data_IF_474254359730
#
_entry.id   IF_474254359730
#
_cell.length_a   1.000
_cell.length_b   1.000
_cell.length_c   1.000
_cell.angle_alpha   90.00
_cell.angle_beta   90.00
_cell.angle_gamma   90.00
#
_symmetry.space_group_name_H-M   'P 1'
#
loop_
_entity.id
_entity.type
_entity.pdbx_description
1 polymer ?
#
# COMPACT_ATOMS: atom_id res chain seq x y z
N UNK A 1 21.67 -13.87 -6.36
CA UNK A 1 20.50 -13.75 -6.92
C UNK A 1 19.45 -13.83 -6.74
N UNK A 2 18.90 -14.85 -5.57
CA UNK A 2 17.65 -14.37 -5.14
C UNK A 2 17.41 -13.55 -3.76
N UNK A 3 18.41 -13.02 -3.21
CA UNK A 3 18.60 -11.58 -2.38
C UNK A 3 18.19 -10.21 -3.12
N UNK A 4 18.58 -10.03 -4.17
CA UNK A 4 17.88 -9.12 -5.02
C UNK A 4 16.86 -8.98 -5.34
N UNK A 5 16.24 -9.90 -5.79
CA UNK A 5 14.82 -9.88 -6.37
C UNK A 5 14.07 -10.12 -4.61
N UNK A 6 14.28 -10.64 -3.65
CA UNK A 6 13.84 -10.46 -2.38
C UNK A 6 13.85 -8.86 -2.15
N UNK A 7 15.07 -7.98 -2.21
CA UNK A 7 14.77 -6.91 -1.77
C UNK A 7 13.77 -6.05 -3.26
N UNK A 8 14.29 -6.34 -3.99
CA UNK A 8 13.15 -5.86 -5.36
C UNK A 8 11.67 -5.99 -4.39
N UNK A 9 11.29 -7.15 -4.81
CA UNK A 9 9.94 -7.37 -4.10
C UNK A 9 9.57 -6.79 -3.21
N UNK A 10 10.55 -6.76 -2.29
CA UNK A 10 10.24 -5.82 -0.90
C UNK A 10 9.62 -4.46 -1.27
N UNK A 11 10.41 -3.94 -2.22
CA UNK A 11 10.75 -2.78 -2.54
C UNK A 11 9.09 -2.10 -3.22
N UNK A 12 8.66 -2.75 -4.03
CA UNK A 12 7.45 -2.89 -4.94
C UNK A 12 6.24 -3.39 -4.17
N UNK A 13 6.42 -4.08 -2.96
CA UNK A 13 5.15 -4.17 -1.89
C UNK A 13 5.43 -2.94 -1.35
N UNK A 14 6.16 -1.85 -0.46
CA UNK A 14 6.65 -0.78 -0.20
C UNK A 14 5.92 0.24 -1.16
N UNK A 15 6.25 0.18 -2.08
CA UNK A 15 5.48 1.47 -3.41
C UNK A 15 3.81 1.06 -3.17
N UNK A 16 3.34 -0.46 -3.56
CA UNK A 16 1.97 -0.90 -3.60
C UNK A 16 1.51 -0.08 -2.48
N UNK A 17 1.85 -0.36 -1.05
CA UNK A 17 1.15 -0.07 0.13
C UNK A 17 1.22 1.65 0.42
N UNK A 18 2.26 1.90 -0.01
CA UNK A 18 1.85 3.67 0.56
C UNK A 18 1.45 4.11 -1.13
N UNK A 19 1.03 3.69 -2.09
CA UNK A 19 0.20 4.09 -3.02
C UNK A 19 -1.43 3.79 -2.79
N UNK A 20 -1.54 2.68 -2.31
CA UNK A 20 -2.86 2.26 -1.98
C UNK A 20 -3.29 2.68 -0.76
N UNK A 21 -3.15 2.24 0.41
CA UNK A 21 -3.36 3.08 1.71
C UNK A 21 -2.99 4.46 1.40
N UNK A 22 -2.15 5.20 1.26
CA UNK A 22 -2.12 6.63 1.22
C UNK A 22 -3.11 7.00 0.63
N UNK A 23 -3.23 6.97 -0.72
CA UNK A 23 -4.62 7.36 -1.70
C UNK A 23 -5.88 7.51 -1.08
N UNK A 24 -6.19 6.44 -0.07
CA UNK A 24 -7.05 6.25 0.65
C UNK A 24 -7.15 7.72 1.99
N UNK A 25 -6.17 7.61 2.68
CA UNK A 25 -5.60 8.62 3.38
C UNK A 25 -5.59 9.96 2.87
N UNK A 26 -5.39 9.87 1.85
CA UNK A 26 -5.36 11.51 1.25
C UNK A 26 -6.76 12.11 0.89
N UNK A 27 -7.25 10.90 0.46
CA UNK A 27 -8.82 11.10 -0.03
C UNK A 27 -9.73 11.29 1.40
N UNK A 28 -9.22 10.89 2.38
CA UNK A 28 -10.18 10.96 3.47
C UNK A 28 -10.01 12.71 4.25
N UNK A 29 -8.67 12.93 4.15
CA UNK A 29 -8.31 14.23 4.71
C UNK A 29 -8.26 15.26 3.98
N UNK A 30 -7.48 15.31 2.32
CA UNK A 30 -7.79 16.45 1.69
C UNK A 30 -9.12 16.80 0.84
N UNK A 31 -9.89 16.25 1.33
CA UNK A 31 -11.55 16.22 0.47
C UNK A 31 -10.83 16.72 -1.19
N UNK A 32 -10.04 16.34 -2.10
CA UNK A 32 -9.91 16.48 -3.33
C UNK A 32 -11.33 17.04 -4.27
N UNK A 33 -10.43 18.41 -5.04
CA UNK A 33 -11.32 18.77 -6.41
C UNK A 33 -12.23 17.06 -6.91
N UNK A 34 -13.18 17.02 -7.20
CA UNK A 34 -13.74 16.29 -8.46
C UNK A 34 -12.44 15.46 -9.14
N UNK A 35 -11.84 15.90 -10.05
CA UNK A 35 -10.82 16.09 -11.16
C UNK A 35 -10.12 15.13 -10.42
N UNK A 36 -9.30 15.43 -9.41
CA UNK A 36 -7.97 14.68 -8.66
C UNK A 36 -8.19 13.37 -7.67
N UNK A 37 -9.82 12.76 -8.16
CA UNK A 37 -10.30 11.58 -7.56
C UNK A 37 -10.00 10.64 -8.52
N UNK A 38 -9.94 10.67 -9.45
CA UNK A 38 -9.72 10.12 -10.97
C UNK A 38 -8.08 9.07 -10.35
N UNK A 39 -7.17 10.11 -10.45
CA UNK A 39 -5.80 9.54 -10.19
C UNK A 39 -5.76 8.87 -8.51
N UNK A 40 -7.02 9.31 -7.76
CA UNK A 40 -6.73 8.58 -6.71
C UNK A 40 -6.88 7.14 -6.46
N UNK A 41 -8.26 6.97 -6.93
CA UNK A 41 -8.58 5.73 -7.45
C UNK A 41 -7.56 4.64 -8.29
N UNK A 42 -6.92 5.19 -8.79
CA UNK A 42 -6.20 4.68 -9.78
C UNK A 42 -5.09 4.45 -8.87
N UNK A 43 -4.47 5.54 -8.25
CA UNK A 43 -3.02 4.81 -7.05
C UNK A 43 -3.85 3.38 -6.02
N UNK A 44 -4.67 3.91 -5.81
CA UNK A 44 -5.57 2.90 -5.09
C UNK A 44 -5.62 1.33 -5.78
N UNK A 45 -6.03 1.29 -6.98
CA UNK A 45 -6.55 0.20 -7.81
C UNK A 45 -5.12 -0.65 -8.19
N UNK A 46 -3.97 0.04 -8.88
CA UNK A 46 -2.69 -0.61 -8.95
C UNK A 46 -1.93 -0.30 -7.80
N UNK A 47 -1.93 0.29 -7.17
CA UNK A 47 -1.26 -0.15 -5.57
C UNK A 47 -1.87 -1.40 -5.20
N UNK A 48 -3.25 -1.95 -5.20
CA UNK A 48 -3.63 -2.88 -4.57
C UNK A 48 -3.10 -4.15 -5.29
N UNK A 49 -2.89 -3.79 -6.47
CA UNK A 49 -2.93 -5.28 -7.76
C UNK A 49 -1.57 -5.55 -7.31
N UNK A 50 -0.50 -4.26 -6.97
CA UNK A 50 1.09 -4.55 -7.13
C UNK A 50 0.74 -4.77 -5.68
N UNK A 51 0.52 -4.40 -4.31
CA UNK A 51 0.65 -5.22 -3.25
C UNK A 51 0.23 -7.02 -2.87
N UNK A 52 -0.45 -6.77 -4.22
CA UNK A 52 -0.90 -8.45 -4.04
C UNK A 52 -0.07 -9.46 -5.01
N UNK A 53 0.50 -8.93 -5.98
CA UNK A 53 1.44 -9.71 -6.66
C UNK A 53 2.55 -9.69 -6.02
N UNK A 54 3.24 -8.51 -5.59
CA UNK A 54 4.44 -8.49 -4.66
C UNK A 54 4.32 -9.20 -3.25
N UNK A 55 3.64 -9.65 -2.53
CA UNK A 55 3.35 -10.10 -1.43
C UNK A 55 3.48 -11.57 -1.48
N UNK A 56 2.66 -12.44 -3.04
CA UNK A 56 2.20 -13.69 -3.41
C UNK A 56 3.95 -13.76 -3.77
N UNK A 57 4.56 -13.13 -4.75
CA UNK A 57 5.60 -13.37 -5.05
C UNK A 57 6.80 -13.51 -4.03
N UNK A 58 6.40 -12.50 -3.02
CA UNK A 58 7.47 -12.47 -1.55
C UNK A 58 7.30 -13.72 -1.03
N UNK A 59 6.00 -14.72 -1.30
CA UNK A 59 5.80 -16.12 -0.51
C UNK A 59 6.55 -16.93 -1.42
N UNK A 60 6.37 -17.04 -2.66
CA UNK A 60 7.35 -18.01 -3.26
C UNK A 60 8.73 -18.11 -3.20
N UNK A 61 9.09 -16.95 -2.94
CA UNK A 61 10.41 -16.44 -2.82
C UNK A 61 10.85 -16.99 -1.40
N UNK A 62 10.03 -17.05 -0.26
CA UNK A 62 10.41 -17.48 0.58
C UNK A 62 10.44 -18.77 0.83
N UNK A 63 8.85 -19.61 0.21
CA UNK A 63 9.37 -20.95 0.58
C UNK A 63 10.85 -21.52 -0.88
N UNK A 64 10.89 -21.25 -2.04
CA UNK A 64 12.07 -21.61 -2.68
C UNK A 64 13.15 -21.36 -1.56
N UNK A 65 13.66 -20.71 -0.99
CA UNK A 65 14.26 -20.14 -0.04
C UNK A 65 14.58 -20.91 1.20
N UNK A 66 13.21 -21.61 1.73
CA UNK A 66 13.67 -22.77 2.78
C UNK A 66 13.85 -24.07 2.04
N UNK A 67 13.82 -24.27 0.79
CA UNK A 67 13.94 -25.54 0.15
C UNK A 67 13.31 -26.85 0.69
N UNK A 68 11.50 -26.18 1.43
CA UNK A 68 10.83 -26.81 1.56
C UNK A 68 9.84 -27.76 0.97
N UNK A 69 10.00 -28.77 0.79
CA UNK A 69 9.07 -29.78 0.28
C UNK A 69 7.27 -28.57 0.43
N UNK A 70 6.51 -29.22 -0.53
CA UNK A 70 4.64 -28.08 -0.11
C UNK A 70 4.42 -29.13 1.18
N UNK A 71 5.00 -29.39 2.25
CA UNK A 71 3.58 -29.73 3.09
C UNK A 71 2.81 -29.32 3.92
N UNK A 72 1.74 -29.83 4.08
CA UNK A 72 0.91 -28.97 5.47
C UNK A 72 1.43 -28.27 6.67
N UNK A 73 2.35 -29.44 7.39
CA UNK A 73 3.60 -28.53 8.21
C UNK A 73 4.20 -27.44 7.94
N UNK A 74 4.89 -27.13 7.44
CA UNK A 74 5.73 -26.36 6.65
C UNK A 74 5.02 -24.96 5.99
N UNK A 75 3.63 -25.14 5.45
CA UNK A 75 2.36 -24.62 5.01
C UNK A 75 1.79 -23.57 6.49
N UNK A 76 1.78 -24.29 7.72
CA UNK A 76 1.09 -23.61 8.67
C UNK A 76 2.28 -23.15 9.79
N UNK A 77 3.59 -23.63 9.69
CA UNK A 77 4.79 -22.97 10.12
C UNK A 77 5.05 -21.45 9.85
N UNK A 78 4.62 -21.43 8.35
CA UNK A 78 4.92 -20.11 7.64
C UNK A 78 3.65 -19.30 7.96
N UNK A 79 2.59 -19.63 7.71
CA UNK A 79 1.47 -18.93 7.64
C UNK A 79 1.40 -18.52 9.65
N UNK A 80 1.39 -18.75 10.24
CA UNK A 80 1.57 -18.61 12.09
C UNK A 80 2.59 -17.64 12.16
N UNK A 81 3.78 -17.78 11.49
CA UNK A 81 4.62 -16.90 11.54
C UNK A 81 3.98 -15.09 11.51
N UNK A 82 5.10 -14.34 12.85
CA UNK A 82 5.05 -13.12 12.21
C UNK A 82 4.56 -12.47 10.49
N UNK A 83 5.78 -13.04 9.69
CA UNK A 83 5.81 -12.74 8.32
C UNK A 83 4.48 -13.58 7.65
N UNK A 84 3.79 -14.29 8.03
CA UNK A 84 2.68 -15.56 7.25
C UNK A 84 1.56 -14.14 7.61
N UNK A 85 1.50 -13.50 9.17
CA UNK A 85 0.60 -12.69 9.69
C UNK A 85 0.46 -11.29 8.76
N UNK A 86 1.54 -10.68 8.19
CA UNK A 86 2.02 -9.67 7.62
C UNK A 86 1.59 -9.61 6.44
N UNK A 87 1.92 -11.05 5.85
CA UNK A 87 1.49 -11.29 4.00
C UNK A 87 0.08 -11.91 4.38
N UNK A 88 -0.76 -12.22 5.19
CA UNK A 88 -2.23 -11.83 5.22
C UNK A 88 -2.71 -10.40 5.28
N UNK A 89 -2.57 -9.98 5.95
CA UNK A 89 -2.87 -8.17 6.13
C UNK A 89 -3.07 -7.65 4.86
N UNK A 90 -1.51 -8.02 4.21
CA UNK A 90 -1.61 -7.09 3.18
C UNK A 90 -2.04 -7.65 2.18
N UNK A 91 -2.56 -8.77 1.98
CA UNK A 91 -4.06 -8.98 0.96
C UNK A 91 -4.62 -9.09 0.82
N UNK A 92 -5.28 -9.51 2.19
CA UNK A 92 -6.71 -8.89 2.60
C UNK A 92 -7.13 -7.89 2.64
N UNK A 93 -6.13 -6.94 3.01
CA UNK A 93 -6.48 -5.40 3.25
C UNK A 93 -6.35 -4.52 2.04
N UNK A 94 -5.52 -5.42 0.85
CA UNK A 94 -5.48 -4.50 -0.47
C UNK A 94 -6.58 -5.65 -1.11
N UNK A 95 -6.89 -6.80 -1.09
CA UNK A 95 -8.15 -7.46 -1.49
C UNK A 95 -9.35 -6.24 -1.30
N UNK A 96 -9.64 -5.95 -0.25
CA UNK A 96 -11.15 -5.89 0.70
C UNK A 96 -11.01 -4.05 -0.05
N UNK A 97 -9.61 -3.29 -0.16
CA UNK A 97 -9.77 -2.24 -0.86
C UNK A 97 -10.04 -1.93 -2.25
N UNK A 98 -9.53 -3.46 -3.18
CA UNK A 98 -9.67 -3.23 -4.32
C UNK A 98 -11.34 -3.69 -4.56
N UNK A 99 -11.96 -4.33 -4.16
CA UNK A 99 -13.09 -4.99 -3.86
C UNK A 99 -13.91 -3.96 -3.52
N UNK A 100 -13.67 -2.91 -2.47
CA UNK A 100 -14.35 -1.64 -1.88
C UNK A 100 -14.98 -0.40 -2.36
N UNK A 101 -13.59 -0.87 -3.55
CA UNK A 101 -13.66 0.85 -4.65
C UNK A 101 -15.18 0.69 -5.29
N UNK A 102 -15.54 -0.39 -5.14
CA UNK A 102 -16.91 -0.20 -6.19
C UNK A 102 -17.69 0.68 -4.90
N UNK A 103 -19.19 1.31 -5.73
CA UNK A 103 -20.11 2.29 -5.26
C UNK A 103 -20.37 2.34 -3.74
N UNK A 104 -20.52 0.93 -3.38
CA UNK A 104 -21.38 0.30 -1.70
C UNK A 104 -20.73 0.64 -0.60
N UNK A 105 -18.93 0.49 -1.10
CA UNK A 105 -18.11 1.36 -0.04
C UNK A 105 -18.23 2.43 1.02
N UNK A 106 -18.14 2.02 2.55
CA UNK A 106 -18.57 3.52 2.98
C UNK A 106 -16.86 4.28 3.13
N UNK A 107 -16.76 5.38 3.24
CA UNK A 107 -15.19 5.69 4.02
C UNK A 107 -14.62 5.28 4.66
N UNK A 108 -15.63 5.55 5.72
CA UNK A 108 -15.13 4.21 7.23
C UNK A 108 -14.46 2.73 6.76
N UNK A 109 -15.18 1.81 6.02
CA UNK A 109 -14.91 0.87 5.26
C UNK A 109 -13.25 1.02 4.68
N UNK A 110 -13.33 1.96 3.78
CA UNK A 110 -12.04 2.29 3.12
C UNK A 110 -10.64 2.38 4.04
N UNK A 111 -10.88 3.16 4.93
CA UNK A 111 -10.18 3.61 6.10
C UNK A 111 -9.51 2.60 6.77
N UNK A 112 -10.75 1.84 7.50
CA UNK A 112 -10.48 0.48 8.33
C UNK A 112 -9.68 -0.44 7.31
N UNK A 113 -9.42 -0.22 6.19
CA UNK A 113 -9.31 -1.43 5.14
C UNK A 113 -7.72 -1.08 4.97
N UNK A 114 -7.44 0.84 5.14
CA UNK A 114 -6.30 0.81 4.67
C UNK A 114 -5.48 1.11 5.54
N UNK A 115 -5.61 0.95 6.75
CA UNK A 115 -4.95 1.08 8.13
C UNK A 115 -4.64 -0.62 8.06
N UNK A 116 -5.76 -1.67 8.35
CA UNK A 116 -5.74 -2.67 8.09
C UNK A 116 -4.04 -3.04 7.22
N UNK A 117 -3.92 -2.53 5.78
CA UNK A 117 -2.62 -3.05 4.79
C UNK A 117 -1.42 -2.41 6.14
N UNK A 118 -1.59 -0.93 6.26
CA UNK A 118 -0.90 -0.62 7.10
C UNK A 118 -0.13 -1.34 8.45
N UNK A 119 -0.77 -1.87 9.02
CA UNK A 119 -1.12 -2.66 10.61
C UNK A 119 0.63 -3.73 10.14
N UNK A 120 0.19 -4.72 9.02
CA UNK A 120 0.88 -5.59 8.67
C UNK A 120 2.41 -5.19 9.07
N UNK A 121 2.86 -4.18 8.60
CA UNK A 121 4.42 -3.70 9.20
C UNK A 121 4.67 -3.66 10.28
N UNK A 122 3.91 -3.97 11.61
CA UNK A 122 3.81 -4.12 12.80
C UNK A 122 3.99 -5.38 13.17
N UNK A 123 3.88 -6.37 12.02
CA UNK A 123 4.85 -7.87 12.40
C UNK A 123 5.93 -8.05 11.43
N UNK A 124 5.96 -6.98 10.71
CA UNK A 124 7.64 -7.11 10.07
C UNK A 124 9.08 -6.70 10.33
N UNK A 125 9.87 -7.82 10.07
CA UNK A 125 11.18 -7.26 10.57
C UNK A 125 11.54 -6.98 12.34
N UNK A 126 12.19 -5.86 12.57
CA UNK A 126 13.10 -5.53 13.67
C UNK A 126 11.85 -5.44 14.79
N UNK A 127 10.35 -4.42 14.09
CA UNK A 127 9.47 -4.16 14.88
C UNK A 127 8.92 -5.14 15.75
N UNK A 128 8.66 -6.38 14.59
CA UNK A 128 7.65 -7.41 15.51
C UNK A 128 8.68 -8.08 16.16
N UNK A 129 9.74 -8.00 16.54
CA UNK A 129 11.13 -8.61 17.75
C UNK A 129 11.33 -7.90 18.42
N UNK A 130 11.49 -6.25 18.45
CA UNK A 130 11.19 -5.46 19.78
C UNK A 130 9.87 -5.52 20.68
N UNK A 131 8.24 -5.95 19.76
CA UNK A 131 7.61 -5.88 20.87
C UNK A 131 6.84 -4.76 20.58
N UNK A 132 5.78 -4.78 20.97
CA UNK A 132 4.38 -3.86 20.87
C UNK A 132 4.62 -2.55 20.47
N UNK A 133 5.42 -2.17 21.38
CA UNK A 133 5.70 -0.16 21.04
C UNK A 133 6.37 -0.42 19.66
N UNK A 134 7.43 -1.07 19.30
CA UNK A 134 8.18 -0.70 18.34
C UNK A 134 6.92 -1.14 16.87
N UNK A 135 6.68 -2.04 17.24
CA UNK A 135 5.16 -1.91 16.17
C UNK A 135 4.28 -0.93 15.54
N UNK A 136 3.84 -0.60 16.60
CA UNK A 136 3.13 0.47 17.34
C UNK A 136 3.36 2.12 16.39
N UNK A 137 4.87 2.04 16.50
CA UNK A 137 5.59 3.25 15.87
C UNK A 137 6.14 3.11 14.80
N UNK A 138 5.92 1.54 13.89
CA UNK A 138 6.30 1.29 12.52
C UNK A 138 5.18 1.58 11.99
N UNK A 139 3.87 1.07 12.55
CA UNK A 139 2.91 1.17 11.96
C UNK A 139 2.38 2.88 11.34
N UNK A 140 2.27 3.40 12.70
CA UNK A 140 2.29 5.21 12.60
C UNK A 140 3.41 5.62 11.69
N UNK A 141 4.54 5.28 11.57
CA UNK A 141 5.93 5.70 10.63
C UNK A 141 5.24 5.52 9.52
N UNK A 142 4.72 4.40 8.85
CA UNK A 142 4.25 4.07 7.62
C UNK A 142 3.11 4.31 7.26
N UNK A 143 1.72 4.67 8.12
CA UNK A 143 0.71 5.42 7.75
C UNK A 143 1.11 6.85 7.39
N UNK A 144 1.33 7.64 8.23
CA UNK A 144 1.56 8.82 7.86
C UNK A 144 2.72 9.27 6.44
N UNK A 145 3.81 7.98 6.21
CA UNK A 145 4.66 8.26 4.86
C UNK A 145 3.79 7.85 3.93
N UNK A 146 2.85 7.22 3.91
CA UNK A 146 2.03 6.72 2.61
C UNK A 146 0.88 7.72 2.73
N UNK A 147 0.14 8.79 3.69
CA UNK A 147 -0.40 9.78 3.54
C UNK A 147 0.48 10.59 2.64
N UNK A 148 1.36 11.13 3.40
CA UNK A 148 2.43 11.72 2.52
C UNK A 148 2.64 11.66 1.34
N UNK A 149 2.98 10.34 0.77
CA UNK A 149 3.70 10.29 -0.54
C UNK A 149 2.57 10.51 -1.61
N UNK A 150 1.18 10.05 -1.17
CA UNK A 150 -0.37 10.64 -1.96
C UNK A 150 -0.29 11.49 -2.21
N UNK A 151 -0.04 12.11 -1.35
CA UNK A 151 -0.31 13.86 -1.28
C UNK A 151 -0.28 14.73 -2.13
N UNK A 152 1.48 13.93 -2.39
CA UNK A 152 2.41 15.14 -3.11
C UNK A 152 2.05 14.40 -4.30
N UNK A 153 1.18 13.43 -4.78
CA UNK A 153 0.26 13.57 -6.65
C UNK A 153 -0.68 14.31 -6.31
N UNK A 154 -1.49 14.51 -5.31
CA UNK A 154 -2.70 15.50 -5.34
C UNK A 154 -1.88 17.12 -5.61
N UNK A 155 -1.03 17.59 -4.71
CA UNK A 155 -0.52 18.77 -4.87
C UNK A 155 0.00 18.72 -6.07
N UNK A 156 0.93 17.80 -6.60
CA UNK A 156 1.63 17.88 -8.13
C UNK A 156 0.26 17.98 -9.31
N UNK A 157 -0.91 17.50 -9.28
CA UNK A 157 -2.10 17.41 -10.41
C UNK A 157 -2.37 19.39 -9.85
N UNK A 158 -2.82 19.56 -8.71
CA UNK A 158 -3.36 20.61 -8.77
C UNK A 158 -2.33 22.15 -9.07
N UNK A 159 -1.02 21.68 -9.48
CA UNK A 159 0.04 22.50 -9.47
C UNK A 159 0.01 22.25 -11.03
N UNK A 160 -0.23 21.72 -11.59
CA UNK A 160 -0.22 21.30 -13.45
C UNK A 160 -1.41 21.82 -13.94
N UNK A 161 -2.65 22.11 -13.24
CA UNK A 161 -4.47 22.66 -13.07
C UNK A 161 -3.90 24.28 -13.17
N UNK A 162 -3.16 24.47 -12.43
CA UNK A 162 -2.86 25.96 -12.06
C UNK A 162 -2.01 26.79 -13.42
N UNK A 163 -0.96 26.01 -13.43
CA UNK A 163 -0.28 26.42 -14.66
C UNK A 163 -0.89 26.44 -15.75
N UNK A 164 -1.95 25.28 -16.73
CA UNK A 164 -2.57 25.16 -17.27
C UNK A 164 -3.74 26.56 -17.49
N UNK A 165 -4.26 26.68 -16.41
CA UNK A 165 -5.12 28.10 -16.56
C UNK A 165 -4.58 28.76 -16.64
N UNK A 166 -3.45 29.65 -16.18
CA UNK A 166 -3.05 30.63 -16.16
C UNK A 166 -2.23 31.12 -17.76
N UNK A 167 -1.94 30.15 -18.58
CA UNK A 167 -1.03 30.29 -19.74
C UNK A 167 -2.30 30.11 -20.89
N UNK A 168 -3.61 29.71 -20.05
CA UNK A 168 -4.76 29.79 -21.28
C UNK A 168 -5.46 31.61 -20.90
N UNK A 169 -5.17 32.07 -19.92
CA UNK A 169 -5.37 33.38 -19.47
C UNK A 169 -4.30 34.62 -20.36
N UNK A 170 -3.17 34.19 -20.27
CA UNK A 170 -2.63 35.21 -20.85
C UNK A 170 -2.46 35.08 -22.47
N UNK A 171 -3.13 33.75 -23.03
CA UNK A 171 -3.01 34.07 -24.77
C UNK A 171 -1.93 33.89 -25.26
N UNK A 172 -0.62 33.58 -24.56
CA UNK A 172 0.64 32.82 -25.40
C UNK A 172 0.52 31.25 -26.16
N UNK A 173 0.53 31.47 -27.42
CA UNK A 173 0.66 29.92 -28.24
C UNK A 173 1.87 29.48 -27.53
N UNK A 174 1.72 28.13 -27.12
CA UNK A 174 2.76 27.02 -26.89
C UNK A 174 3.69 27.12 -28.25
#
# INVERSE_FOLDING_TARGET
MLDALAALLKALLYVGILSCAGAVFAQATLRPPFDSSHILSQLIRRGCVLTICAALASAGCLFIRLGAEFDIATLSAVFLSNTGAAMCLQIAGAGLLLFGASDASTRATQLSNALLVTASFAFNGHAAADGLTAGIVAFLHVSLAAWWFSSLWVLRDACARAGSTAVAATGWPS
#
